data_IF_961029522678
#
_entry.id   IF_961029522678
#
_cell.length_a   1.000
_cell.length_b   1.000
_cell.length_c   1.000
_cell.angle_alpha   90.00
_cell.angle_beta   90.00
_cell.angle_gamma   90.00
#
_symmetry.space_group_name_H-M   'P 1'
#
loop_
_entity.id
_entity.type
_entity.pdbx_description
1 polymer ?
#
# COMPACT_ATOMS: atom_id res chain seq x y z
N UNK A 1 -21.05 23.10 -2.53
CA UNK A 1 -19.79 22.52 -1.59
C UNK A 1 -19.40 20.95 -2.27
N UNK A 2 -20.67 20.02 -2.66
CA UNK A 2 -20.68 18.88 -3.06
C UNK A 2 -19.50 18.61 -4.44
N UNK A 3 -20.08 18.98 -5.39
CA UNK A 3 -18.91 18.88 -6.46
C UNK A 3 -17.63 19.14 -6.55
N UNK A 4 -17.68 20.60 -5.90
CA UNK A 4 -16.08 20.64 -5.76
C UNK A 4 -15.48 19.85 -5.29
N UNK A 5 -15.85 18.75 -4.09
CA UNK A 5 -15.15 17.97 -3.21
C UNK A 5 -14.83 16.72 -4.39
N UNK A 6 -16.12 16.78 -5.09
CA UNK A 6 -15.81 15.09 -5.83
C UNK A 6 -14.81 16.01 -7.37
N UNK A 7 -14.65 16.81 -7.28
CA UNK A 7 -13.87 17.34 -8.28
C UNK A 7 -12.39 17.42 -8.18
N UNK A 8 -11.96 17.98 -6.96
CA UNK A 8 -11.03 17.78 -6.41
C UNK A 8 -10.13 16.76 -5.90
N UNK A 9 -11.24 15.53 -5.35
CA UNK A 9 -11.10 14.13 -5.07
C UNK A 9 -10.70 13.39 -6.94
N UNK A 10 -11.39 13.36 -7.99
CA UNK A 10 -11.11 12.85 -9.15
C UNK A 10 -9.49 13.87 -9.51
N UNK A 11 -9.49 15.30 -9.25
CA UNK A 11 -8.31 15.66 -9.67
C UNK A 11 -6.66 14.86 -8.96
N UNK A 12 -7.21 14.68 -7.81
CA UNK A 12 -6.34 13.95 -6.82
C UNK A 12 -5.65 12.49 -7.08
N UNK A 13 -6.74 11.63 -7.48
CA UNK A 13 -6.98 10.50 -7.93
C UNK A 13 -5.95 10.08 -9.36
N UNK A 14 -6.36 11.21 -10.15
CA UNK A 14 -5.38 11.44 -11.52
C UNK A 14 -4.54 11.99 -11.24
N UNK A 15 -3.76 13.05 -10.58
CA UNK A 15 -2.53 13.32 -10.08
C UNK A 15 -1.95 11.56 -9.38
N UNK A 16 -2.37 11.32 -8.58
CA UNK A 16 -1.66 9.67 -8.04
C UNK A 16 -1.60 8.92 -9.31
N UNK A 17 -2.48 8.37 -10.20
CA UNK A 17 -2.58 8.01 -11.54
C UNK A 17 -1.04 8.36 -12.06
N UNK A 18 -1.28 9.59 -12.20
CA UNK A 18 0.47 9.91 -12.93
C UNK A 18 1.03 9.74 -12.62
N UNK A 19 1.35 9.95 -11.01
CA UNK A 19 2.70 10.06 -10.45
C UNK A 19 3.01 8.40 -10.57
N UNK A 20 2.34 7.05 -10.31
CA UNK A 20 2.29 6.07 -10.79
C UNK A 20 2.22 5.51 -11.41
N UNK A 21 2.06 6.19 -12.58
CA UNK A 21 2.70 5.43 -14.27
C UNK A 21 3.90 6.40 -14.34
N UNK A 22 4.47 7.25 -14.19
CA UNK A 22 5.83 8.00 -13.86
C UNK A 22 6.76 7.15 -13.50
N UNK A 23 6.39 6.88 -12.30
CA UNK A 23 7.26 5.97 -11.65
C UNK A 23 7.27 4.51 -11.93
N UNK A 24 6.14 3.72 -12.55
CA UNK A 24 6.79 2.80 -12.98
C UNK A 24 7.22 2.89 -14.42
N UNK A 25 7.16 3.97 -15.14
CA UNK A 25 8.14 3.89 -16.64
C UNK A 25 9.38 4.43 -16.19
N UNK A 26 9.56 5.69 -14.97
CA UNK A 26 11.16 5.52 -14.86
C UNK A 26 11.96 4.31 -14.61
N UNK A 27 11.32 3.21 -13.54
CA UNK A 27 11.96 2.42 -12.62
C UNK A 27 11.61 1.21 -13.66
N UNK A 28 11.95 1.06 -15.03
CA UNK A 28 12.02 -0.08 -15.76
C UNK A 28 12.86 -0.89 -15.63
N UNK A 29 13.89 -0.68 -14.65
CA UNK A 29 15.03 -1.74 -14.47
C UNK A 29 14.62 -3.18 -13.69
N UNK A 30 15.31 -4.37 -14.56
CA UNK A 30 15.02 -5.42 -14.02
C UNK A 30 15.97 -6.08 -12.43
N UNK A 31 15.12 -6.07 -11.38
CA UNK A 31 15.86 -6.72 -10.15
C UNK A 31 15.45 -8.06 -10.10
N UNK A 32 16.20 -8.67 -9.40
CA UNK A 32 16.08 -9.97 -8.83
C UNK A 32 15.97 -10.13 -7.48
N UNK A 33 15.00 -10.02 -6.11
CA UNK A 33 15.11 -9.96 -4.74
C UNK A 33 15.53 -11.29 -4.50
N UNK A 34 16.93 -11.39 -3.60
CA UNK A 34 17.67 -12.27 -2.81
C UNK A 34 16.43 -12.91 -1.49
N UNK A 35 16.13 -13.34 -1.34
CA UNK A 35 15.73 -13.95 -0.06
C UNK A 35 16.14 -15.30 0.42
N UNK A 36 16.44 -15.30 1.71
CA UNK A 36 17.13 -16.24 2.56
C UNK A 36 18.26 -16.93 1.89
N UNK A 37 18.21 -16.14 0.81
CA UNK A 37 19.42 -17.50 -0.05
C UNK A 37 19.38 -17.69 -1.48
N UNK A 38 17.97 -17.60 -1.93
CA UNK A 38 16.96 -17.92 -2.86
C UNK A 38 17.28 -16.73 -3.74
N UNK A 39 17.20 -16.51 -5.13
CA UNK A 39 16.64 -15.43 -6.23
C UNK A 39 15.31 -15.84 -6.81
N UNK A 40 14.53 -14.74 -6.66
CA UNK A 40 13.55 -14.58 -6.89
C UNK A 40 13.42 -14.38 -8.69
N UNK A 41 12.40 -14.37 -9.20
CA UNK A 41 12.56 -14.49 -10.69
C UNK A 41 12.79 -12.50 -11.03
N UNK A 42 13.44 -12.22 -11.81
CA UNK A 42 13.69 -10.43 -12.58
C UNK A 42 12.58 -10.28 -12.65
N UNK A 43 12.38 -9.25 -11.81
CA UNK A 43 11.14 -8.04 -12.28
C UNK A 43 11.31 -6.89 -11.86
N UNK A 44 10.80 -6.08 -13.45
CA UNK A 44 11.17 -4.53 -12.54
C UNK A 44 10.53 -3.86 -11.07
N UNK A 45 11.84 -3.11 -10.53
CA UNK A 45 11.48 -2.38 -9.57
C UNK A 45 10.39 -1.76 -9.21
N UNK A 46 9.45 -1.01 -10.04
CA UNK A 46 8.14 -0.70 -10.18
C UNK A 46 7.43 -1.71 -9.41
N UNK A 47 7.24 -2.63 -10.16
CA UNK A 47 6.36 -3.77 -10.05
C UNK A 47 6.74 -4.42 -8.41
N UNK A 48 8.01 -4.47 -7.88
CA UNK A 48 8.05 -4.99 -6.71
C UNK A 48 7.70 -3.98 -5.77
N UNK A 49 7.73 -2.54 -5.84
CA UNK A 49 7.75 -1.44 -4.75
C UNK A 49 6.09 -1.15 -5.12
N UNK A 50 5.48 -1.25 -6.04
CA UNK A 50 4.18 -1.17 -5.85
C UNK A 50 3.11 -2.06 -5.21
N UNK A 51 3.29 -2.99 -5.62
CA UNK A 51 2.76 -4.56 -4.96
C UNK A 51 3.18 -4.54 -3.48
N UNK A 52 4.11 -4.33 -3.30
CA UNK A 52 4.78 -3.97 -1.55
C UNK A 52 4.04 -3.09 -1.24
N UNK A 53 3.77 -1.63 -1.81
CA UNK A 53 2.88 -0.87 -1.05
C UNK A 53 1.38 -0.96 -1.02
N UNK A 54 1.17 -1.68 -1.61
CA UNK A 54 -0.27 -2.17 -1.74
C UNK A 54 -0.74 -3.61 -0.61
N UNK A 55 0.42 -4.43 -0.68
CA UNK A 55 0.14 -5.33 0.59
C UNK A 55 0.09 -4.73 1.72
N UNK A 56 1.41 -3.96 1.93
CA UNK A 56 1.24 -3.09 3.15
C UNK A 56 0.41 -2.95 3.88
N UNK A 57 -0.43 -1.78 2.21
CA UNK A 57 -1.72 -1.13 2.57
C UNK A 57 -2.75 -1.82 3.57
N UNK A 58 -3.36 -3.05 2.91
CA UNK A 58 -4.03 -3.90 3.54
C UNK A 58 -3.71 -4.93 4.38
N UNK A 59 -2.16 -5.17 4.93
CA UNK A 59 -1.63 -6.08 6.01
C UNK A 59 -1.94 -4.56 7.25
N UNK A 60 -1.59 -3.56 7.01
CA UNK A 60 -1.91 -2.74 8.53
C UNK A 60 -3.18 -2.35 9.00
N UNK A 61 -4.74 -2.40 7.95
CA UNK A 61 -5.65 -2.56 8.56
C UNK A 61 -6.16 -3.58 9.28
N UNK A 62 -5.42 -4.82 8.88
CA UNK A 62 -5.75 -6.26 9.36
C UNK A 62 -5.13 -6.44 10.55
N UNK A 63 -3.95 -6.14 10.24
CA UNK A 63 -3.39 -6.04 11.98
C UNK A 63 -3.65 -4.86 12.70
N UNK A 64 -4.07 -3.93 12.44
CA UNK A 64 -4.92 -3.38 13.54
C UNK A 64 -5.98 -3.69 14.01
N UNK A 65 -7.03 -4.53 13.17
CA UNK A 65 -7.86 -4.79 13.09
C UNK A 65 -7.59 -6.01 14.35
N UNK A 66 -6.86 -7.08 14.47
CA UNK A 66 -6.12 -7.99 14.55
C UNK A 66 -5.87 -7.80 16.60
N UNK A 67 -4.96 -6.72 16.63
CA UNK A 67 -4.58 -5.83 17.23
C UNK A 67 -5.44 -5.33 18.39
N UNK A 68 -6.74 -4.29 17.94
CA UNK A 68 -7.41 -3.31 18.56
C UNK A 68 -8.33 -4.23 18.69
N UNK A 69 -8.86 -5.98 18.55
CA UNK A 69 -9.80 -6.90 19.54
C UNK A 69 -9.01 -6.94 20.88
N UNK A 70 -8.02 -7.18 20.58
CA UNK A 70 -7.12 -7.40 21.86
C UNK A 70 -7.20 -6.61 23.10
N UNK A 71 -7.25 -5.23 22.38
CA UNK A 71 -7.03 -3.99 23.26
C UNK A 71 -8.53 -3.60 23.81
N UNK A 72 -10.19 -3.76 23.00
CA UNK A 72 -10.99 -3.83 23.24
C UNK A 72 -11.69 -4.92 24.60
N UNK A 73 -10.88 -6.17 24.61
CA UNK A 73 -10.96 -7.16 25.45
C UNK A 73 -10.51 -7.03 26.83
N UNK A 74 -9.86 -6.49 26.93
CA UNK A 74 -9.10 -5.78 28.54
C UNK A 74 -9.83 -4.78 29.04
N UNK A 75 -10.91 -3.84 28.25
CA UNK A 75 -11.44 -2.86 28.44
C UNK A 75 -12.73 -2.83 28.93
N UNK A 76 -12.68 -3.96 28.89
CA UNK A 76 -14.47 -4.22 29.90
C UNK A 76 -14.22 -3.84 31.70
N UNK A 77 -14.81 -2.73 31.90
CA UNK A 77 -14.78 -2.42 33.11
C UNK A 77 -15.27 -3.59 34.37
N UNK A 78 -14.15 -3.61 35.10
CA UNK A 78 -14.59 -4.83 36.02
C UNK A 78 -15.23 -3.78 37.25
N UNK A 79 -16.63 -4.45 37.29
CA UNK A 79 -17.91 -3.37 37.99
C UNK A 79 -17.90 -1.81 37.81
#
# INVERSE_FOLDING_TARGET
>A
MRNFKRLFLGIFILLLVLVILAFVLENQQSVSLLFLGWSGPALPVSLIVVTALLVGMLIGPILGWLLGRSSRILRKPLV
#
